data_IF_497346915666
#
_entry.id   IF_497346915666
#
_cell.length_a   1.000
_cell.length_b   1.000
_cell.length_c   1.000
_cell.angle_alpha   90.00
_cell.angle_beta   90.00
_cell.angle_gamma   90.00
#
_symmetry.space_group_name_H-M   'P 1'
#
loop_
_entity.id
_entity.type
_entity.pdbx_description
1 polymer ?
#
# COMPACT_ATOMS: atom_id res chain seq x y z
N UNK A 1 -2.02 8.70 23.67
CA UNK A 1 -1.52 7.66 22.72
C UNK A 1 -1.84 7.52 21.53
N UNK A 2 -1.54 8.19 20.24
CA UNK A 2 -1.21 8.36 18.84
C UNK A 2 -2.24 6.49 18.53
N UNK A 3 -3.29 6.89 17.57
CA UNK A 3 -4.18 5.66 17.17
C UNK A 3 -3.48 5.87 15.53
N UNK A 4 -2.70 4.30 15.34
CA UNK A 4 -1.90 4.21 14.27
C UNK A 4 -3.36 3.51 13.25
N UNK A 5 -3.38 3.88 12.07
CA UNK A 5 -4.09 3.34 11.08
C UNK A 5 -2.68 3.12 9.78
N UNK A 6 -3.69 1.88 9.16
CA UNK A 6 -2.87 1.29 7.74
C UNK A 6 -4.09 1.94 6.82
N UNK A 7 -3.92 2.43 5.79
CA UNK A 7 -4.82 2.78 4.85
C UNK A 7 -4.47 1.87 3.60
N UNK A 8 -5.29 0.61 3.47
CA UNK A 8 -5.03 -0.42 2.26
C UNK A 8 -6.09 -0.84 1.40
N UNK A 9 -6.10 -1.22 0.38
CA UNK A 9 -6.61 -1.38 -0.79
C UNK A 9 -6.29 -2.24 -2.08
N UNK A 10 -6.72 -2.82 -2.56
CA UNK A 10 -6.20 -3.65 -3.70
C UNK A 10 -6.15 -2.81 -5.25
N UNK A 11 -5.03 -2.97 -6.16
CA UNK A 11 -4.54 -2.39 -6.94
C UNK A 11 -6.17 -1.77 -7.75
N UNK A 12 -5.89 -0.35 -8.22
CA UNK A 12 -7.63 0.41 -8.83
C UNK A 12 -8.57 0.35 -8.08
N UNK A 13 -8.13 0.19 -6.41
CA UNK A 13 -9.62 0.49 -5.80
C UNK A 13 -9.83 2.47 -5.47
N UNK A 14 -8.34 3.01 -5.82
CA UNK A 14 -9.21 4.45 -5.45
C UNK A 14 -8.61 4.83 -4.36
N UNK A 15 -7.39 3.82 -3.60
CA UNK A 15 -6.70 3.90 -2.11
C UNK A 15 -6.16 5.95 -2.27
N UNK A 16 -5.12 6.07 -3.25
CA UNK A 16 -4.76 7.56 -3.30
C UNK A 16 -6.00 8.47 -3.35
N UNK A 17 -7.40 8.37 -3.97
CA UNK A 17 -7.97 9.10 -3.56
C UNK A 17 -8.58 9.90 -2.45
N UNK A 18 -8.44 8.27 -1.68
CA UNK A 18 -9.06 8.33 0.18
C UNK A 18 -7.54 9.29 1.09
N UNK A 19 -6.50 8.85 0.20
CA UNK A 19 -5.26 9.36 0.81
C UNK A 19 -5.07 11.16 1.00
N UNK A 20 -5.75 12.00 -0.23
CA UNK A 20 -5.85 12.65 -1.00
C UNK A 20 -7.06 13.60 0.14
N UNK A 21 -8.40 13.14 0.12
CA UNK A 21 -9.30 13.77 0.83
C UNK A 21 -8.83 13.37 2.28
N UNK A 22 -8.43 12.39 2.95
CA UNK A 22 -7.83 12.87 4.42
C UNK A 22 -6.84 13.85 4.63
N UNK A 23 -6.34 13.70 3.53
CA UNK A 23 -5.00 14.83 3.88
C UNK A 23 -5.81 16.42 3.40
N UNK A 24 -6.56 16.65 2.36
CA UNK A 24 -7.59 17.36 2.47
C UNK A 24 -8.11 17.75 4.12
N UNK A 25 -8.36 17.12 4.84
CA UNK A 25 -9.02 17.47 6.10
C UNK A 25 -7.87 17.62 7.09
N UNK A 26 -6.32 17.85 6.69
CA UNK A 26 -5.60 18.44 7.50
C UNK A 26 -4.67 17.39 8.39
N UNK A 27 -5.20 16.00 7.98
CA UNK A 27 -4.07 14.85 8.40
C UNK A 27 -3.44 14.38 7.58
N UNK A 28 -1.95 14.03 7.72
CA UNK A 28 -0.83 13.68 7.48
C UNK A 28 -0.81 12.55 6.82
N UNK A 29 -0.96 11.93 5.38
CA UNK A 29 -0.70 10.30 5.30
C UNK A 29 0.33 9.92 4.67
N UNK A 30 1.40 8.59 5.44
CA UNK A 30 2.49 8.70 5.19
C UNK A 30 2.42 7.29 4.22
N UNK A 31 3.04 7.57 3.01
CA UNK A 31 3.58 6.17 1.78
C UNK A 31 3.83 5.14 2.20
N UNK A 32 3.83 4.07 2.87
CA UNK A 32 4.73 2.90 2.86
C UNK A 32 6.10 2.70 1.39
N UNK A 33 5.39 2.55 0.66
CA UNK A 33 6.19 2.40 -1.19
C UNK A 33 7.13 3.54 -0.78
N UNK A 34 6.96 5.10 -0.50
CA UNK A 34 8.06 5.71 -0.30
C UNK A 34 9.53 5.02 0.66
N UNK A 35 8.86 4.68 1.89
CA UNK A 35 9.65 4.02 2.72
C UNK A 35 10.61 2.82 2.00
N UNK A 36 9.58 2.13 1.92
CA UNK A 36 10.41 0.70 1.01
C UNK A 36 10.98 1.23 -0.37
N UNK A 37 11.24 2.21 -0.93
CA UNK A 37 11.86 2.90 -1.78
C UNK A 37 13.52 3.67 -1.39
N UNK A 38 12.84 4.14 -0.12
CA UNK A 38 14.37 4.45 0.54
C UNK A 38 15.10 3.02 0.97
N UNK A 39 14.31 2.26 1.92
CA UNK A 39 14.91 1.12 2.00
C UNK A 39 15.92 0.25 1.08
N UNK A 40 15.39 0.30 -0.03
CA UNK A 40 15.87 -0.57 -1.30
C UNK A 40 17.28 0.06 -1.57
N UNK A 41 17.31 1.63 -1.21
CA UNK A 41 18.37 2.16 -1.72
C UNK A 41 19.36 1.68 -0.73
N UNK A 42 19.68 1.14 0.71
CA UNK A 42 20.08 0.77 1.63
C UNK A 42 20.96 -0.36 1.73
N UNK A 43 19.80 -1.53 0.41
CA UNK A 43 20.38 -2.61 -0.09
C UNK A 43 21.62 -3.01 -0.84
N UNK A 44 22.66 -3.85 -0.09
CA UNK A 44 23.90 -4.36 -1.09
C UNK A 44 23.64 -5.58 -1.22
N UNK A 45 23.07 -6.45 -0.85
CA UNK A 45 22.63 -8.24 -0.39
C UNK A 45 23.00 -8.42 -2.02
N UNK A 46 22.02 -8.16 -2.95
CA UNK A 46 22.30 -8.05 -4.64
C UNK A 46 23.43 -7.99 -5.24
N UNK A 47 24.39 -7.53 -4.79
CA UNK A 47 26.03 -7.39 -5.47
C UNK A 47 26.07 -8.71 -6.28
N UNK A 48 26.17 -8.40 -7.51
CA UNK A 48 26.42 -9.80 -8.26
C UNK A 48 25.17 -10.27 -8.88
N UNK A 49 24.76 -9.45 -8.78
CA UNK A 49 23.27 -10.05 -9.96
C UNK A 49 22.94 -8.53 -10.82
N UNK A 50 22.88 -8.33 -12.25
CA UNK A 50 22.77 -6.57 -12.82
C UNK A 50 21.59 -6.10 -12.33
N UNK A 51 21.06 -5.55 -11.15
CA UNK A 51 20.37 -4.98 -10.57
C UNK A 51 20.79 -3.52 -10.19
N UNK A 52 21.79 -3.04 -10.46
CA UNK A 52 22.28 -1.61 -10.39
C UNK A 52 22.47 -1.05 -11.75
N UNK A 53 22.08 0.27 -11.48
CA UNK A 53 22.26 1.44 -12.53
C UNK A 53 22.96 2.78 -11.89
N UNK A 54 24.64 2.73 -12.00
CA UNK A 54 25.28 4.11 -11.64
C UNK A 54 25.48 4.06 -10.30
N UNK A 55 25.39 2.69 -9.64
CA UNK A 55 25.50 2.15 -8.13
C UNK A 55 24.73 2.47 -7.17
N UNK A 56 23.23 2.68 -7.72
CA UNK A 56 22.02 2.41 -7.07
C UNK A 56 21.10 1.72 -7.85
N UNK A 57 20.39 1.16 -6.78
CA UNK A 57 19.69 -0.28 -7.15
C UNK A 57 18.12 0.38 -8.43
N UNK A 58 18.29 -0.38 -9.66
CA UNK A 58 17.35 -0.24 -10.67
C UNK A 58 16.55 -0.85 -10.45
N UNK A 59 15.13 -0.73 -9.99
CA UNK A 59 13.94 -1.29 -9.35
C UNK A 59 13.19 -2.46 -10.67
N UNK A 60 13.31 -1.35 -11.54
CA UNK A 60 12.97 -2.11 -12.65
C UNK A 60 13.83 -3.51 -13.15
N UNK A 61 15.10 -3.59 -13.59
CA UNK A 61 16.47 -4.58 -13.35
C UNK A 61 15.73 -5.71 -11.98
N UNK A 62 15.55 -4.65 -11.16
CA UNK A 62 15.58 -5.89 -9.51
C UNK A 62 13.96 -6.12 -9.74
N UNK A 63 12.77 -5.42 -9.97
CA UNK A 63 11.28 -6.18 -9.91
C UNK A 63 11.23 -7.68 -10.82
N UNK A 64 11.88 -7.33 -12.37
CA UNK A 64 12.02 -7.98 -13.34
C UNK A 64 12.51 -9.09 -12.50
N UNK A 65 13.98 -8.99 -11.85
CA UNK A 65 14.70 -10.51 -11.23
C UNK A 65 13.81 -10.85 -10.32
N UNK A 66 13.58 -10.27 -9.56
CA UNK A 66 12.24 -11.06 -8.07
C UNK A 66 11.19 -11.86 -8.64
N UNK A 67 10.34 -10.94 -10.01
CA UNK A 67 9.24 -11.86 -10.12
C UNK A 67 9.59 -12.74 -10.95
N UNK A 68 11.08 -13.15 -11.47
CA UNK A 68 10.95 -14.26 -12.44
C UNK A 68 11.53 -15.74 -11.38
N UNK A 69 11.81 -15.00 -10.29
CA UNK A 69 12.51 -15.43 -9.34
C UNK A 69 12.01 -15.89 -7.66
N UNK A 70 11.28 -16.54 -7.36
CA UNK A 70 10.61 -16.58 -5.82
C UNK A 70 11.36 -16.94 -4.54
N UNK A 71 12.88 -17.49 -5.12
CA UNK A 71 13.54 -17.60 -3.81
C UNK A 71 14.61 -16.11 -4.12
N UNK A 72 14.32 -15.51 -4.73
CA UNK A 72 15.31 -14.18 -4.69
C UNK A 72 14.15 -13.16 -4.16
N UNK A 73 13.00 -13.32 -4.62
CA UNK A 73 12.33 -12.35 -3.86
C UNK A 73 12.01 -13.04 -2.48
N UNK A 74 11.58 -13.71 -1.77
CA UNK A 74 11.93 -14.36 -0.44
C UNK A 74 12.81 -13.63 0.35
N UNK A 75 14.14 -14.04 -0.15
CA UNK A 75 15.16 -13.25 -0.03
C UNK A 75 15.40 -11.86 0.13
N UNK A 76 14.71 -10.63 -0.91
CA UNK A 76 14.64 -9.25 -0.80
C UNK A 76 13.60 -9.01 0.12
N UNK A 77 12.32 -9.49 0.57
CA UNK A 77 11.24 -9.51 1.40
C UNK A 77 12.34 -9.82 3.17
N UNK A 78 12.67 -10.88 3.06
CA UNK A 78 13.76 -11.18 4.45
C UNK A 78 14.24 -9.73 4.90
N UNK A 79 15.03 -9.28 3.82
CA UNK A 79 16.00 -8.11 4.10
C UNK A 79 15.09 -6.88 4.41
N UNK A 80 14.41 -6.25 3.27
CA UNK A 80 13.65 -5.07 3.42
C UNK A 80 12.56 -5.12 4.87
N UNK A 81 11.68 -6.33 4.90
CA UNK A 81 10.35 -5.93 5.68
C UNK A 81 10.84 -5.56 7.02
N UNK A 82 11.75 -6.46 7.91
CA UNK A 82 12.24 -5.78 8.65
C UNK A 82 12.67 -4.32 9.00
N UNK A 83 13.32 -3.65 8.03
CA UNK A 83 13.46 -2.26 7.68
C UNK A 83 12.77 -1.21 7.45
N UNK A 84 11.70 -1.78 7.10
CA UNK A 84 10.51 -1.24 6.36
C UNK A 84 9.51 -0.78 7.64
N UNK A 85 9.32 -1.98 8.61
CA UNK A 85 8.66 -1.88 9.49
C UNK A 85 9.24 -1.06 10.79
N UNK A 86 11.02 -1.11 11.11
CA UNK A 86 11.54 -0.11 12.05
C UNK A 86 10.68 1.47 11.53
N UNK A 87 11.17 1.48 10.02
CA UNK A 87 11.10 2.51 9.73
C UNK A 87 9.77 3.44 9.69
N UNK A 88 8.61 2.63 9.69
CA UNK A 88 7.28 2.76 10.24
C UNK A 88 7.08 3.20 11.60
N UNK A 89 7.36 2.32 12.03
CA UNK A 89 7.45 2.39 14.07
C UNK A 89 8.29 3.76 14.20
N UNK A 90 9.60 3.70 13.70
CA UNK A 90 10.08 5.16 14.18
C UNK A 90 9.32 6.61 13.61
N UNK A 91 8.76 6.34 12.28
CA UNK A 91 7.69 7.36 12.15
C UNK A 91 6.16 7.75 12.63
N UNK A 92 6.19 6.75 12.94
CA UNK A 92 4.83 6.55 13.99
C UNK A 92 4.93 7.53 15.36
N UNK A 93 6.48 6.97 16.10
CA UNK A 93 6.96 7.44 16.96
C UNK A 93 7.63 9.41 17.07
N UNK A 94 7.65 9.30 16.04
CA UNK A 94 7.79 10.84 15.15
C UNK A 94 6.82 11.78 15.56
N UNK A 95 5.76 11.50 15.35
CA UNK A 95 3.97 11.70 15.43
C UNK A 95 3.58 11.61 16.55
N UNK A 96 3.84 11.08 17.52
CA UNK A 96 2.75 10.47 19.02
C UNK A 96 1.81 11.50 19.78
N UNK A 97 2.32 12.82 19.25
CA UNK A 97 1.53 13.74 19.40
C UNK A 97 0.45 14.31 19.15
N UNK A 98 0.54 13.82 18.14
CA UNK A 98 -0.83 13.43 16.49
C UNK A 98 -2.14 12.66 17.52
N UNK A 99 -3.41 13.10 16.98
CA UNK A 99 -4.67 12.19 17.47
C UNK A 99 -4.26 10.61 16.73
N UNK A 100 -4.13 11.06 15.57
CA UNK A 100 -3.98 10.06 14.37
C UNK A 100 -2.45 10.18 13.69
N UNK A 101 -1.87 8.84 13.16
CA UNK A 101 -1.16 8.59 12.29
C UNK A 101 -1.55 7.72 11.60
N UNK A 102 -1.87 8.22 9.87
CA UNK A 102 -2.24 7.43 8.80
C UNK A 102 -1.24 7.07 7.97
N UNK A 103 -0.90 5.52 7.71
CA UNK A 103 0.02 5.41 6.46
C UNK A 103 -0.86 4.35 5.70
N UNK A 104 -0.65 4.47 4.20
CA UNK A 104 -0.53 3.88 3.12
C UNK A 104 -0.16 2.66 2.92
N UNK A 105 -0.04 1.31 3.11
CA UNK A 105 0.21 -0.03 2.66
C UNK A 105 -0.65 -0.43 1.82
N UNK A 106 -0.17 -0.88 0.10
CA UNK A 106 -0.48 -1.45 -0.09
C UNK A 106 -1.11 -3.16 -0.21
N UNK A 107 0.47 -3.24 0.24
CA UNK A 107 0.14 -4.67 0.59
C UNK A 107 0.44 -4.75 2.41
N UNK A 108 -0.95 -4.55 3.08
CA UNK A 108 -0.74 -4.73 4.59
C UNK A 108 -0.44 -6.06 5.01
N UNK A 109 -1.39 -6.95 4.54
CA UNK A 109 -1.69 -8.59 4.64
C UNK A 109 -0.87 -9.37 3.94
N UNK A 110 -0.28 -8.95 2.86
CA UNK A 110 1.17 -9.65 2.12
C UNK A 110 2.54 -9.57 2.78
N UNK A 111 2.57 -8.86 3.57
CA UNK A 111 3.52 -8.04 3.93
C UNK A 111 4.11 -8.78 5.38
N UNK A 112 2.75 -8.55 6.39
CA UNK A 112 2.48 -9.12 7.75
C UNK A 112 2.82 -7.89 8.51
N UNK A 113 2.40 -6.86 8.31
CA UNK A 113 2.23 -5.95 8.82
C UNK A 113 0.84 -5.17 9.88
N UNK A 114 0.25 -6.05 9.58
CA UNK A 114 -1.15 -5.70 10.05
C UNK A 114 -0.86 -5.17 11.71
N UNK A 115 0.20 -6.17 12.18
CA UNK A 115 0.29 -5.91 13.84
C UNK A 115 0.74 -4.93 14.55
N UNK A 116 1.51 -3.81 13.33
CA UNK A 116 1.82 -2.15 13.32
C UNK A 116 0.91 -1.57 14.07
N UNK A 117 -0.48 -1.74 13.23
CA UNK A 117 -1.63 -0.78 13.17
C UNK A 117 -2.45 -1.14 14.17
N UNK A 118 -2.62 -0.10 15.06
CA UNK A 118 -4.65 -0.52 15.91
C UNK A 118 -5.60 -0.12 14.76
N UNK A 119 -5.75 0.21 13.90
CA UNK A 119 -6.81 0.10 12.98
C UNK A 119 -6.57 0.27 11.16
N UNK A 120 -7.05 -0.55 11.06
CA UNK A 120 -7.04 -0.82 9.12
C UNK A 120 -8.60 -0.31 8.44
N UNK A 121 -8.36 0.68 7.72
CA UNK A 121 -8.92 0.97 6.79
C UNK A 121 -8.78 0.49 5.42
N UNK A 122 -9.63 0.09 4.90
CA UNK A 122 -9.93 -0.76 3.53
C UNK A 122 -10.92 0.16 3.04
N UNK A 123 -10.50 -0.02 1.55
CA UNK A 123 -10.72 0.96 0.69
C UNK A 123 -11.30 -0.63 -0.42
N UNK A 124 -12.40 -0.52 -0.35
CA UNK A 124 -13.09 -1.66 -1.14
C UNK A 124 -13.49 -0.59 -2.74
N UNK A 125 -13.49 -1.79 -3.85
CA UNK A 125 -14.06 -1.17 -5.25
C UNK A 125 -15.21 -2.54 -5.88
N UNK A 126 -16.05 -2.46 -6.58
CA UNK A 126 -16.70 -3.80 -7.55
C UNK A 126 -15.61 -4.00 -8.12
N UNK A 127 -15.55 -5.65 -8.63
CA UNK A 127 -14.31 -6.48 -9.57
C UNK A 127 -14.64 -5.39 -11.12
N UNK A 128 -15.84 -5.50 -11.50
CA UNK A 128 -15.79 -5.13 -12.83
C UNK A 128 -15.34 -3.46 -13.09
N UNK A 129 -15.50 -2.11 -12.07
CA UNK A 129 -15.19 -1.19 -11.87
C UNK A 129 -13.69 -1.41 -11.57
N UNK A 130 -13.18 -2.23 -10.66
CA UNK A 130 -11.28 -2.47 -10.49
C UNK A 130 -11.00 -2.95 -12.08
N UNK A 131 -11.91 -3.32 -12.26
CA UNK A 131 -11.05 -3.94 -14.07
C UNK A 131 -11.23 -3.03 -14.93
N UNK A 132 -11.46 -2.23 -15.19
CA UNK A 132 -12.15 -0.92 -16.38
C UNK A 132 -11.30 0.22 -15.65
N UNK A 133 -11.04 0.22 -14.29
CA UNK A 133 -10.10 1.88 -14.14
C UNK A 133 -8.80 1.15 -13.89
N UNK A 134 -8.26 -0.15 -14.03
CA UNK A 134 -7.32 -0.52 -13.99
C UNK A 134 -7.12 -0.83 -15.50
N UNK A 135 -7.81 -1.53 -16.33
CA UNK A 135 -7.33 -1.06 -18.01
C UNK A 135 -7.40 0.16 -18.44
N UNK A 136 -7.91 0.94 -18.36
CA UNK A 136 -7.90 2.83 -18.35
C UNK A 136 -6.51 3.26 -18.06
N UNK A 137 -6.22 3.09 -16.92
CA UNK A 137 -5.31 4.10 -16.27
C UNK A 137 -3.53 3.68 -16.80
N UNK A 138 -3.46 2.21 -17.36
CA UNK A 138 -2.61 1.37 -17.56
C UNK A 138 -2.28 1.13 -18.86
N UNK A 139 -3.56 1.47 -19.86
CA UNK A 139 -3.85 0.71 -21.31
C UNK A 139 -3.44 -0.90 -21.15
N UNK A 140 -3.66 -1.56 -20.13
CA UNK A 140 -3.59 -2.91 -20.18
C UNK A 140 -5.00 -3.80 -20.83
N UNK A 141 -4.41 -4.94 -21.50
CA UNK A 141 -5.58 -5.56 -22.26
C UNK A 141 -6.48 -6.12 -21.18
N UNK A 142 -7.54 -6.84 -21.17
CA UNK A 142 -8.55 -7.48 -19.59
C UNK A 142 -7.46 -8.80 -18.90
N UNK A 143 -6.92 -9.60 -20.13
CA UNK A 143 -6.02 -10.50 -19.22
C UNK A 143 -5.06 -10.16 -18.48
N UNK A 144 -4.20 -9.55 -19.09
CA UNK A 144 -3.40 -8.50 -18.05
C UNK A 144 -3.48 -7.75 -16.83
N UNK A 145 -4.55 -7.12 -16.87
CA UNK A 145 -5.08 -6.53 -15.74
C UNK A 145 -5.94 -7.33 -14.59
N UNK A 146 -6.25 -8.72 -15.32
CA UNK A 146 -6.77 -9.73 -14.30
C UNK A 146 -5.89 -10.16 -13.83
N UNK A 147 -4.74 -10.67 -14.80
CA UNK A 147 -3.71 -11.27 -13.94
C UNK A 147 -3.14 -10.30 -12.75
N UNK A 148 -2.84 -9.17 -12.86
CA UNK A 148 -2.65 -8.02 -11.84
C UNK A 148 -3.55 -8.47 -10.79
N UNK A 149 -4.52 -7.99 -10.83
CA UNK A 149 -5.48 -8.07 -9.80
C UNK A 149 -5.30 -9.47 -9.01
N UNK A 150 -5.45 -10.51 -9.70
CA UNK A 150 -5.43 -12.22 -8.83
C UNK A 150 -4.23 -12.10 -8.33
N UNK A 151 -3.10 -11.36 -8.73
CA UNK A 151 -1.77 -11.49 -8.06
C UNK A 151 -1.71 -11.06 -6.36
N UNK A 152 -2.23 -10.39 -6.34
CA UNK A 152 -3.15 -9.56 -4.70
C UNK A 152 -3.91 -10.80 -4.18
N UNK A 153 -3.85 -11.01 -2.68
CA UNK A 153 -4.74 -11.69 -1.84
C UNK A 153 -6.17 -11.01 -2.28
N UNK A 154 -7.36 -11.95 -2.40
CA UNK A 154 -8.69 -11.77 -2.16
C UNK A 154 -9.40 -10.47 -1.49
N UNK A 155 -9.95 -9.72 -1.92
CA UNK A 155 -10.75 -8.72 -1.62
C UNK A 155 -11.41 -9.42 -0.45
N UNK A 156 -12.02 -9.70 -0.41
CA UNK A 156 -12.97 -11.02 0.48
C UNK A 156 -12.08 -11.07 2.18
N UNK A 157 -11.02 -11.79 1.65
CA UNK A 157 -10.08 -11.80 2.60
C UNK A 157 -9.87 -10.28 3.63
N UNK A 158 -9.17 -9.70 2.62
CA UNK A 158 -8.84 -8.38 3.35
C UNK A 158 -9.70 -7.39 4.04
N UNK A 159 -10.88 -8.07 3.47
CA UNK A 159 -11.95 -7.18 4.30
C UNK A 159 -12.64 -7.55 5.68
N UNK A 160 -12.48 -9.26 5.81
CA UNK A 160 -12.72 -10.18 7.48
C UNK A 160 -11.69 -8.95 8.47
N UNK A 161 -10.31 -8.57 8.03
CA UNK A 161 -9.09 -7.90 8.53
C UNK A 161 -9.21 -6.62 9.14
N UNK A 162 -10.23 -5.82 8.07
CA UNK A 162 -10.58 -4.49 8.59
C UNK A 162 -11.69 -3.66 9.24
N UNK A 163 -11.28 -3.22 10.04
CA UNK A 163 -11.59 -2.25 11.26
C UNK A 163 -13.25 -1.54 10.59
N UNK A 164 -12.55 -0.81 9.41
CA UNK A 164 -13.42 0.21 8.79
C UNK A 164 -13.35 -0.09 6.95
N UNK A 165 -14.25 -0.40 6.20
CA UNK A 165 -14.74 -0.17 4.44
C UNK A 165 -14.86 0.64 4.37
N UNK A 166 -14.17 1.63 3.16
CA UNK A 166 -14.98 2.64 2.43
C UNK A 166 -15.36 1.97 1.20
N UNK A 167 -16.18 1.93 0.39
CA UNK A 167 -16.47 1.04 -0.86
C UNK A 167 -16.60 2.88 -1.87
N UNK A 168 -15.60 2.15 -2.81
CA UNK A 168 -15.52 3.48 -3.72
C UNK A 168 -16.00 3.13 -4.92
N UNK A 169 -17.48 2.90 -5.44
CA UNK A 169 -17.86 2.14 -6.51
C UNK A 169 -18.50 3.55 -6.98
N UNK A 170 -18.58 4.76 -6.33
CA UNK A 170 -19.50 5.85 -7.13
C UNK A 170 -18.40 6.90 -7.12
N UNK A 171 -19.31 8.19 -7.29
CA UNK A 171 -18.38 9.41 -7.84
C UNK A 171 -17.71 9.88 -7.13
N UNK A 172 -16.60 11.02 -7.06
CA UNK A 172 -15.30 11.32 -5.93
C UNK A 172 -16.61 12.05 -4.91
N UNK A 173 -17.33 12.78 -5.48
CA UNK A 173 -18.34 13.57 -3.82
C UNK A 173 -18.84 12.55 -3.24
N UNK A 174 -19.39 11.39 -3.70
CA UNK A 174 -19.70 10.37 -2.67
C UNK A 174 -19.05 9.80 -1.88
N UNK A 175 -17.72 9.60 -2.44
CA UNK A 175 -16.40 9.28 -1.76
C UNK A 175 -15.87 10.07 -1.08
N UNK A 176 -16.00 11.56 -0.94
CA UNK A 176 -15.64 12.52 0.36
C UNK A 176 -16.78 12.61 1.55
N UNK A 177 -18.12 12.30 1.06
CA UNK A 177 -18.83 11.91 1.84
C UNK A 177 -18.26 11.08 2.94
N UNK A 178 -18.26 9.70 2.55
CA UNK A 178 -17.87 8.46 3.07
C UNK A 178 -16.25 8.46 3.67
N UNK A 179 -15.37 9.23 3.27
CA UNK A 179 -14.25 9.70 4.21
C UNK A 179 -14.63 10.62 5.13
N UNK A 180 -15.55 11.51 5.16
CA UNK A 180 -15.93 12.65 6.11
C UNK A 180 -16.52 11.63 7.26
N UNK A 181 -17.25 10.71 6.75
CA UNK A 181 -18.28 9.99 7.57
C UNK A 181 -16.98 9.23 8.64
N UNK A 182 -16.42 8.29 7.96
CA UNK A 182 -15.09 7.87 8.76
C UNK A 182 -14.42 8.56 9.47
N UNK A 183 -13.64 9.82 9.38
CA UNK A 183 -13.19 10.98 9.98
C UNK A 183 -14.39 11.34 11.21
N UNK A 184 -14.93 11.29 11.25
CA UNK A 184 -15.97 11.54 12.48
C UNK A 184 -16.19 10.20 13.58
N UNK A 185 -15.75 9.17 12.95
CA UNK A 185 -16.10 8.17 13.62
C UNK A 185 -15.02 7.22 14.66
N UNK A 186 -13.84 7.79 13.57
CA UNK A 186 -12.37 7.23 14.09
C UNK A 186 -12.19 7.61 15.69
#
# INVERSE_FOLDING_TARGET
MVIKVAITGNIASGKSQVEKIIEDYGYNVYDSDKIAHEVLNTITDFYGYDVFTDGRIDRKKLGNLVFSNPNLRIKLEKITHPKIKSKIIRLINENKNNKYVFISVPLLYEAGFEDIFDKVLFISVDKNIQLKRLMARNNYTKEEAEKRINSQLAQEEKIKNADYIIENNKSIDDLKIEVRKFLEVI
#
